data_IF_816873471832
#
_entry.id   IF_816873471832
#
_cell.length_a   1.000
_cell.length_b   1.000
_cell.length_c   1.000
_cell.angle_alpha   90.00
_cell.angle_beta   90.00
_cell.angle_gamma   90.00
#
_symmetry.space_group_name_H-M   'P 1'
#
loop_
_entity.id
_entity.type
_entity.pdbx_description
1 polymer ?
#
# COMPACT_ATOMS: atom_id res chain seq x y z
N UNK A 1 0.84 13.62 6.15
CA UNK A 1 1.51 12.64 5.45
C UNK A 1 0.58 10.98 5.90
N UNK A 2 -0.33 10.66 4.67
CA UNK A 2 -0.95 9.57 4.69
C UNK A 2 -0.27 8.11 5.27
N UNK A 3 -0.26 7.05 6.16
CA UNK A 3 0.35 6.30 5.83
C UNK A 3 -0.90 5.00 6.25
N UNK A 4 -0.18 3.52 5.58
CA UNK A 4 -1.03 2.56 5.87
C UNK A 4 -0.63 1.72 6.94
N UNK A 5 -1.23 1.24 7.73
CA UNK A 5 -0.58 0.59 8.92
C UNK A 5 -1.53 -1.14 9.07
N UNK A 6 -0.76 -1.99 8.84
CA UNK A 6 -1.54 -3.62 8.77
C UNK A 6 -1.32 -3.93 10.53
N UNK A 7 -2.10 -4.19 11.12
CA UNK A 7 -1.60 -4.90 12.19
C UNK A 7 -2.07 -6.67 12.32
N UNK A 8 -1.54 -7.31 12.76
CA UNK A 8 -1.96 -8.64 13.26
C UNK A 8 -1.75 -8.63 14.91
N UNK A 9 -2.46 -9.32 15.57
CA UNK A 9 -2.51 -9.53 16.62
C UNK A 9 -2.15 -10.86 17.16
N UNK A 10 -1.09 -11.55 18.32
CA UNK A 10 -0.84 -13.13 18.35
C UNK A 10 -2.39 -13.65 18.61
N UNK A 11 -2.71 -14.86 18.49
CA UNK A 11 -3.47 -15.69 18.77
C UNK A 11 -3.29 -17.09 19.24
N UNK A 12 -4.62 -17.82 19.77
CA UNK A 12 -3.83 -19.24 20.09
C UNK A 12 -3.11 -20.03 19.01
N UNK A 13 -1.96 -20.27 19.21
CA UNK A 13 -1.00 -21.29 18.12
C UNK A 13 -0.07 -20.55 17.44
N UNK A 14 -0.14 -19.10 17.34
CA UNK A 14 0.57 -17.62 16.33
C UNK A 14 0.68 -16.91 17.57
N UNK A 15 2.23 -17.00 18.86
CA UNK A 15 2.40 -16.28 19.77
C UNK A 15 2.74 -15.00 18.78
N UNK A 16 3.09 -14.47 17.54
CA UNK A 16 3.73 -13.67 16.66
C UNK A 16 3.10 -12.20 16.55
N UNK A 17 2.56 -11.05 17.48
CA UNK A 17 1.94 -9.71 17.15
C UNK A 17 2.89 -9.53 16.14
N UNK A 18 2.34 -8.92 15.05
CA UNK A 18 3.44 -7.70 13.83
C UNK A 18 2.47 -6.50 13.52
N UNK A 19 3.02 -5.25 13.33
CA UNK A 19 2.38 -3.85 12.51
C UNK A 19 3.50 -3.55 11.77
N UNK A 20 3.30 -3.42 10.39
CA UNK A 20 3.59 -2.94 9.21
C UNK A 20 3.15 -1.47 8.84
N UNK A 21 3.43 -0.44 8.80
CA UNK A 21 3.69 0.62 8.28
C UNK A 21 4.37 0.97 7.14
N UNK A 22 3.42 1.34 5.76
CA UNK A 22 3.61 1.92 4.52
C UNK A 22 3.09 3.08 4.56
N UNK A 23 4.64 3.76 4.65
CA UNK A 23 4.79 5.09 4.41
C UNK A 23 5.24 5.96 2.75
N UNK A 24 4.35 6.38 2.07
CA UNK A 24 4.99 6.66 0.66
C UNK A 24 5.07 8.51 0.41
N UNK A 25 6.34 8.95 0.06
CA UNK A 25 6.21 9.90 -0.41
C UNK A 25 6.68 10.39 -1.75
N UNK A 26 5.64 10.79 -2.51
CA UNK A 26 5.64 11.36 -3.59
C UNK A 26 6.64 12.18 -4.42
N UNK A 27 7.51 11.78 -4.92
CA UNK A 27 8.61 12.64 -5.71
C UNK A 27 8.48 13.13 -7.13
N UNK A 28 7.17 12.89 -7.68
CA UNK A 28 6.08 13.55 -8.76
C UNK A 28 5.09 12.77 -9.08
N UNK A 29 4.94 12.93 -10.57
CA UNK A 29 3.73 12.26 -10.83
C UNK A 29 3.33 10.86 -11.04
N UNK A 30 5.12 9.86 -11.39
CA UNK A 30 5.05 8.62 -11.41
C UNK A 30 5.91 8.15 -10.99
N UNK A 31 6.62 9.07 -9.89
CA UNK A 31 7.47 8.34 -8.61
C UNK A 31 7.34 8.57 -7.24
N UNK A 32 7.66 7.74 -6.49
CA UNK A 32 7.73 7.70 -5.47
C UNK A 32 8.55 7.17 -4.24
N UNK A 33 9.25 7.42 -2.96
CA UNK A 33 9.95 6.34 -2.52
C UNK A 33 9.11 6.24 -1.09
N UNK A 34 8.92 4.49 -1.02
CA UNK A 34 8.22 4.39 -0.11
C UNK A 34 8.81 3.84 1.19
N UNK A 35 8.57 3.93 2.26
CA UNK A 35 9.57 3.32 3.24
C UNK A 35 8.41 2.40 4.09
N UNK A 36 8.69 1.11 4.69
CA UNK A 36 8.05 0.16 5.59
C UNK A 36 8.76 0.18 7.10
N UNK A 37 8.23 0.48 7.87
CA UNK A 37 8.51 0.42 9.11
C UNK A 37 7.71 -0.78 9.91
N UNK A 38 8.39 -1.42 10.50
CA UNK A 38 8.27 -3.30 11.22
C UNK A 38 8.32 -3.29 12.53
N UNK A 39 7.40 -3.23 13.21
CA UNK A 39 7.50 -3.81 14.42
C UNK A 39 6.65 -5.02 14.98
N UNK A 40 7.85 -5.86 15.40
CA UNK A 40 7.24 -7.15 15.56
C UNK A 40 7.84 -7.54 17.00
N UNK A 41 6.50 -8.65 17.84
CA UNK A 41 6.58 -9.20 19.34
C UNK A 41 5.98 -10.39 19.22
N UNK A 42 7.41 -11.05 19.73
CA UNK A 42 7.25 -12.34 20.34
C UNK A 42 7.91 -12.78 18.91
N UNK A 43 8.08 -12.41 18.57
CA UNK A 43 8.86 -12.57 16.74
C UNK A 43 10.30 -13.09 17.40
N UNK A 44 11.23 -14.34 16.72
CA UNK A 44 12.98 -14.93 16.92
C UNK A 44 13.33 -14.64 15.49
N UNK A 45 12.75 -13.97 14.25
CA UNK A 45 13.58 -13.82 13.47
C UNK A 45 14.57 -12.83 13.85
N UNK A 46 15.80 -12.52 12.93
CA UNK A 46 16.46 -11.46 12.96
C UNK A 46 16.15 -10.35 12.03
N UNK A 47 16.93 -9.42 12.53
CA UNK A 47 16.35 -7.60 11.67
C UNK A 47 16.65 -8.27 9.97
N UNK A 48 17.80 -9.17 9.59
CA UNK A 48 17.97 -9.46 8.49
C UNK A 48 16.60 -10.21 7.59
N UNK A 49 16.32 -11.03 8.34
CA UNK A 49 15.44 -11.85 7.97
C UNK A 49 14.02 -11.17 7.66
N UNK A 50 14.01 -10.36 8.73
CA UNK A 50 12.67 -9.62 8.47
C UNK A 50 12.85 -8.77 7.28
N UNK A 51 14.04 -7.70 7.17
CA UNK A 51 13.94 -7.17 5.90
C UNK A 51 14.36 -8.35 4.66
N UNK A 52 14.83 -8.63 4.40
CA UNK A 52 14.59 -10.09 3.21
C UNK A 52 13.64 -10.44 2.92
N UNK A 53 13.07 -10.73 4.70
CA UNK A 53 11.32 -11.44 3.81
C UNK A 53 10.21 -10.09 3.10
N UNK A 54 10.89 -8.64 3.61
CA UNK A 54 9.93 -7.85 3.09
C UNK A 54 10.42 -7.38 1.73
N UNK A 55 11.74 -7.36 1.38
CA UNK A 55 12.08 -7.18 -0.03
C UNK A 55 11.42 -8.29 -1.14
N UNK A 56 11.42 -9.33 -0.26
CA UNK A 56 10.46 -10.22 -1.75
C UNK A 56 8.99 -9.99 -1.82
N UNK A 57 8.18 -9.63 -0.31
CA UNK A 57 7.14 -9.14 -1.25
C UNK A 57 6.99 -8.18 -1.55
N UNK A 58 7.77 -7.00 -1.62
CA UNK A 58 7.60 -5.76 -2.11
C UNK A 58 8.72 -5.87 -4.03
N UNK A 59 9.29 -7.15 -3.95
CA UNK A 59 10.03 -7.44 -5.05
C UNK A 59 8.50 -8.20 -5.87
N UNK A 60 7.39 -8.73 -5.44
CA UNK A 60 6.15 -9.04 -6.23
C UNK A 60 4.78 -8.03 -6.51
N UNK A 61 4.84 -7.16 -5.41
CA UNK A 61 4.07 -6.03 -5.94
C UNK A 61 4.65 -5.17 -6.74
N UNK A 62 5.63 -4.66 -6.88
CA UNK A 62 6.40 -3.96 -7.95
C UNK A 62 6.08 -4.08 -9.29
N UNK A 63 6.58 -5.32 -9.56
CA UNK A 63 6.17 -5.35 -11.13
C UNK A 63 4.45 -5.19 -11.62
N UNK A 64 3.37 -5.56 -10.67
CA UNK A 64 2.15 -5.49 -10.58
C UNK A 64 1.71 -4.03 -10.41
N UNK A 65 2.59 -2.96 -9.90
CA UNK A 65 2.42 -1.60 -10.11
C UNK A 65 2.88 -1.39 -11.47
N UNK A 66 4.44 -0.85 -11.71
CA UNK A 66 4.91 -0.57 -12.39
C UNK A 66 4.40 -1.04 -14.36
N UNK A 67 3.43 -1.90 -13.92
CA UNK A 67 2.80 -2.70 -15.50
C UNK A 67 1.37 -1.58 -15.82
N UNK A 68 0.74 -1.45 -14.65
CA UNK A 68 -0.66 -0.75 -15.02
C UNK A 68 -0.61 0.56 -16.14
N UNK A 69 -1.62 0.51 -16.66
CA UNK A 69 -1.92 1.88 -16.82
C UNK A 69 -3.46 2.07 -17.13
N UNK A 70 -3.72 3.27 -17.05
CA UNK A 70 -2.82 4.48 -17.12
C UNK A 70 -1.94 4.55 -16.00
N UNK A 71 -0.80 5.21 -15.97
CA UNK A 71 0.12 5.41 -14.57
C UNK A 71 -0.37 5.87 -13.71
N UNK A 72 -0.90 6.95 -13.57
CA UNK A 72 -1.69 8.08 -12.28
C UNK A 72 -3.04 7.18 -12.12
N UNK A 73 -3.48 7.31 -11.14
CA UNK A 73 -4.56 6.56 -10.22
C UNK A 73 -5.88 7.03 -10.78
N UNK A 74 -6.55 6.78 -11.89
CA UNK A 74 -7.87 6.70 -11.98
C UNK A 74 -8.74 6.84 -10.45
N UNK A 75 -9.16 8.76 -10.91
CA UNK A 75 -9.92 9.08 -9.82
C UNK A 75 -11.47 9.53 -10.25
N UNK A 76 -12.36 9.41 -9.92
CA UNK A 76 -13.84 10.61 -10.36
C UNK A 76 -14.53 9.94 -11.36
N UNK A 77 -15.57 10.42 -11.76
CA UNK A 77 -16.10 10.05 -12.78
C UNK A 77 -15.55 10.43 -14.12
N UNK A 78 -14.57 11.33 -14.23
CA UNK A 78 -13.61 11.99 -15.28
C UNK A 78 -12.84 11.13 -15.86
N UNK A 79 -12.27 9.93 -15.02
CA UNK A 79 -11.22 9.54 -15.31
C UNK A 79 -10.92 8.77 -16.61
N UNK A 80 -9.70 8.12 -17.59
CA UNK A 80 -9.44 7.92 -18.39
C UNK A 80 -10.48 6.28 -18.47
N UNK A 81 -10.03 5.73 -17.29
CA UNK A 81 -10.53 3.92 -17.49
C UNK A 81 -11.97 4.31 -16.19
N UNK A 82 -12.84 3.62 -16.60
CA UNK A 82 -13.53 2.97 -15.32
C UNK A 82 -13.20 1.71 -14.86
N UNK A 83 -12.68 1.58 -13.77
CA UNK A 83 -12.38 0.38 -12.94
C UNK A 83 -13.59 -0.35 -12.26
N UNK A 84 -13.60 -1.64 -12.13
CA UNK A 84 -14.41 -2.73 -11.77
C UNK A 84 -13.79 -2.78 -10.53
N UNK A 85 -14.84 -2.58 -10.05
CA UNK A 85 -14.75 -2.86 -7.84
C UNK A 85 -15.61 -4.06 -7.80
N UNK A 86 -14.87 -4.90 -7.15
CA UNK A 86 -15.80 -6.06 -6.38
C UNK A 86 -15.77 -6.60 -4.78
N UNK A 87 -16.30 -6.45 -4.22
CA UNK A 87 -16.65 -6.71 -2.77
C UNK A 87 -15.24 -6.97 -2.28
N UNK A 88 -14.04 -7.28 -2.44
CA UNK A 88 -12.64 -7.18 -1.47
C UNK A 88 -12.22 -5.37 -1.93
N UNK A 89 -12.60 -4.88 -3.17
CA UNK A 89 -12.16 -3.51 -3.57
C UNK A 89 -13.17 -2.63 -2.95
N UNK A 90 -13.95 -2.97 -1.46
CA UNK A 90 -14.32 -1.34 -0.85
C UNK A 90 -13.46 -0.31 -0.15
N UNK A 91 -11.96 -0.55 0.16
CA UNK A 91 -11.22 -0.13 0.99
C UNK A 91 -11.04 0.61 -0.12
N UNK A 92 -10.30 0.44 -1.47
CA UNK A 92 -9.46 0.89 -2.42
C UNK A 92 -10.48 1.91 -3.29
N UNK A 93 -11.34 1.51 -3.33
CA UNK A 93 -12.73 2.24 -3.53
C UNK A 93 -12.93 3.40 -2.88
N UNK A 94 -12.88 3.15 -1.55
CA UNK A 94 -13.59 4.25 -0.45
C UNK A 94 -11.85 5.68 -0.23
N UNK A 95 -11.19 4.83 -0.37
CA UNK A 95 -9.57 5.86 -0.88
C UNK A 95 -9.56 6.90 -2.08
N UNK A 96 -10.28 6.33 -3.29
CA UNK A 96 -10.26 6.81 -4.51
C UNK A 96 -11.06 8.22 -4.65
N UNK A 97 -12.33 7.49 -3.77
CA UNK A 97 -13.37 8.27 -3.35
C UNK A 97 -13.21 9.82 -2.50
N UNK A 98 -11.93 9.41 -1.48
CA UNK A 98 -11.45 10.12 -0.44
C UNK A 98 -10.37 10.96 -1.20
N UNK A 99 -9.69 10.76 -1.88
CA UNK A 99 -8.57 11.74 -2.65
C UNK A 99 -9.30 12.30 -3.89
N UNK A 100 -10.58 11.80 -4.37
CA UNK A 100 -10.89 13.01 -5.09
C UNK A 100 -12.11 14.34 -4.64
N UNK A 101 -12.73 13.85 -2.74
CA UNK A 101 -12.81 14.79 -2.56
C UNK A 101 -11.94 15.56 -1.76
N UNK A 102 -11.06 15.60 -2.16
CA UNK A 102 -9.85 16.48 -1.26
C UNK A 102 -9.18 17.46 -2.54
N UNK A 103 -9.52 16.97 -3.68
CA UNK A 103 -8.98 17.47 -4.68
C UNK A 103 -7.52 17.40 -5.16
N UNK A 104 -6.84 15.73 -4.41
CA UNK A 104 -5.67 15.66 -5.00
C UNK A 104 -5.39 15.32 -6.38
N UNK A 105 -4.53 16.36 -7.33
CA UNK A 105 -4.33 15.98 -8.58
C UNK A 105 -2.67 15.59 -8.60
N UNK A 106 -1.79 15.16 -7.92
CA UNK A 106 -0.72 14.75 -8.04
C UNK A 106 -0.39 13.09 -8.09
N UNK A 107 -0.51 12.65 -9.27
CA UNK A 107 -0.30 10.97 -9.57
C UNK A 107 -1.65 10.58 -9.69
N UNK A 108 -2.66 11.16 -9.79
CA UNK A 108 -4.12 10.95 -10.46
C UNK A 108 -5.02 11.46 -11.59
N UNK A 109 -5.62 10.55 -12.32
CA UNK A 109 -5.93 10.96 -13.48
C UNK A 109 -7.80 10.87 -13.51
#
# INVERSE_FOLDING_TARGET
LFAAILRKDATAGDPVSNAIALVIRPDGHELCTAWFVMATQGDTSTDQELIAFQDAVFAQDRPVVESQTPRALPIGRNAPVTEVHGPADRVSSAYRRYLNRLGIALGTC
#
